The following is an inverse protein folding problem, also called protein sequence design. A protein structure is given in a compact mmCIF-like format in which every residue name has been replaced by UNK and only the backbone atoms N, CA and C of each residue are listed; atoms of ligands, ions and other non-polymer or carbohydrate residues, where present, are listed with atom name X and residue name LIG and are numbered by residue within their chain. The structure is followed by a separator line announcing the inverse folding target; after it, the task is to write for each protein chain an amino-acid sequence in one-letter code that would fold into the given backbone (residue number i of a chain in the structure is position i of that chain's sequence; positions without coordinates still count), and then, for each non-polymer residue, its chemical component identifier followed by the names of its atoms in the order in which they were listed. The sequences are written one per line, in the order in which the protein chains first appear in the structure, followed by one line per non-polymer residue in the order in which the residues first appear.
data_IF_896606983965
#
_entry.id   IF_896606983965
#
_cell.length_a   1.000
_cell.length_b   1.000
_cell.length_c   1.000
_cell.angle_alpha   90.00
_cell.angle_beta   90.00
_cell.angle_gamma   90.00
#
_symmetry.space_group_name_H-M   'P 1'
#
loop_
_entity.id
_entity.type
_entity.pdbx_description
1 polymer ?
#
# COMPACT_ATOMS: atom_id res chain seq x y z
N UNK A 1 54.54 13.59 42.15
CA UNK A 1 54.82 12.32 41.10
C UNK A 1 53.87 11.16 41.48
N UNK A 2 52.88 11.78 40.52
CA UNK A 2 51.24 10.67 40.65
C UNK A 2 51.48 9.20 39.88
N UNK A 3 51.81 8.69 40.44
CA UNK A 3 51.76 7.40 39.27
C UNK A 3 50.23 6.85 39.36
N UNK A 4 49.55 7.56 38.19
CA UNK A 4 48.24 6.76 37.84
C UNK A 4 48.43 5.33 37.38
N UNK A 5 48.36 4.29 37.82
CA UNK A 5 48.20 2.65 37.84
C UNK A 5 47.57 2.22 36.22
N UNK A 6 47.65 2.25 35.40
CA UNK A 6 47.09 1.98 33.74
C UNK A 6 46.61 0.22 34.05
N UNK A 7 46.05 0.03 34.88
CA UNK A 7 45.61 -1.36 34.73
C UNK A 7 44.38 -2.26 35.57
N UNK A 8 43.75 -0.93 35.93
CA UNK A 8 42.21 -1.23 35.65
C UNK A 8 41.51 -2.05 34.38
N UNK A 9 41.84 -3.10 34.53
CA UNK A 9 41.12 -3.81 33.56
C UNK A 9 39.51 -3.79 34.30
N UNK A 10 38.96 -3.72 33.50
CA UNK A 10 36.88 -3.15 33.77
C UNK A 10 36.94 -5.05 33.64
N UNK A 11 37.08 -5.61 34.87
CA UNK A 11 36.10 -7.13 34.89
C UNK A 11 34.77 -7.27 34.63
N UNK A 12 34.62 -7.58 33.41
CA UNK A 12 33.00 -7.66 33.12
C UNK A 12 32.54 -8.85 33.88
N UNK A 13 31.91 -8.56 34.34
CA UNK A 13 31.16 -9.61 35.71
C UNK A 13 30.43 -10.47 34.65
N UNK A 14 30.29 -11.68 35.06
CA UNK A 14 30.01 -13.10 34.45
C UNK A 14 28.75 -12.87 34.55
N UNK A 15 27.65 -12.05 35.45
CA UNK A 15 26.41 -11.66 35.35
C UNK A 15 26.29 -10.75 33.99
N UNK A 16 27.04 -9.56 34.29
CA UNK A 16 26.73 -9.00 32.63
C UNK A 16 26.71 -9.62 31.47
N UNK A 17 27.60 -10.91 31.43
CA UNK A 17 27.69 -11.68 30.18
C UNK A 17 26.99 -12.67 29.87
N UNK A 18 26.13 -13.04 30.96
CA UNK A 18 24.96 -13.83 30.70
C UNK A 18 23.92 -13.12 30.66
N UNK A 19 23.38 -11.94 30.89
CA UNK A 19 22.44 -10.67 30.84
C UNK A 19 22.52 -10.88 29.68
N UNK A 20 23.76 -10.05 28.64
CA UNK A 20 23.46 -9.56 27.27
C UNK A 20 23.49 -10.65 26.13
N UNK A 21 24.23 -12.26 27.02
CA UNK A 21 23.87 -13.09 26.13
C UNK A 21 22.60 -13.60 26.16
N UNK A 22 21.78 -13.78 27.07
CA UNK A 22 20.45 -14.13 27.58
C UNK A 22 19.73 -13.28 26.51
N UNK A 23 19.56 -11.69 26.18
CA UNK A 23 19.01 -10.66 25.78
C UNK A 23 19.09 -10.81 24.11
N UNK A 24 20.54 -10.92 24.04
CA UNK A 24 20.76 -10.77 22.09
C UNK A 24 20.36 -12.55 21.64
N UNK A 25 20.55 -13.59 22.39
CA UNK A 25 19.56 -15.02 22.08
C UNK A 25 17.73 -14.50 21.84
N UNK A 26 17.00 -13.79 22.56
CA UNK A 26 16.00 -13.52 22.89
C UNK A 26 15.81 -12.64 21.79
N UNK A 27 16.65 -11.80 21.56
CA UNK A 27 16.17 -10.55 20.70
C UNK A 27 16.66 -11.64 18.86
N UNK A 28 17.13 -12.53 18.85
CA UNK A 28 17.73 -13.14 17.75
C UNK A 28 16.53 -14.14 17.46
N UNK A 29 15.85 -15.05 18.81
CA UNK A 29 14.96 -15.96 18.57
C UNK A 29 13.47 -15.14 18.33
N UNK A 30 13.19 -13.70 19.01
CA UNK A 30 12.09 -13.29 18.53
C UNK A 30 12.53 -12.56 17.01
N UNK A 31 13.19 -12.16 16.89
CA UNK A 31 13.47 -12.15 14.87
C UNK A 31 13.40 -13.13 14.15
N UNK A 32 13.77 -14.33 14.28
CA UNK A 32 13.56 -15.76 13.91
C UNK A 32 12.08 -15.91 13.35
N UNK A 33 10.97 -15.91 14.77
CA UNK A 33 9.84 -15.62 14.90
C UNK A 33 9.31 -15.34 14.24
N UNK A 34 9.30 -14.33 14.23
CA UNK A 34 8.91 -12.73 13.58
C UNK A 34 9.01 -13.62 11.37
N UNK A 35 10.12 -13.36 11.66
CA UNK A 35 10.52 -13.77 10.08
C UNK A 35 9.74 -15.42 9.62
N UNK A 36 9.63 -16.30 10.55
CA UNK A 36 8.49 -17.64 10.83
C UNK A 36 6.98 -17.17 10.36
N UNK A 37 6.94 -16.15 11.07
CA UNK A 37 5.57 -15.70 11.53
C UNK A 37 5.14 -14.37 10.17
N UNK A 38 5.55 -14.28 9.38
CA UNK A 38 5.72 -13.49 8.19
C UNK A 38 4.19 -13.97 7.23
N UNK A 39 4.58 -15.01 6.83
CA UNK A 39 3.25 -15.77 6.20
C UNK A 39 1.37 -15.59 6.68
N UNK A 40 1.38 -15.11 8.24
CA UNK A 40 0.43 -15.13 9.04
C UNK A 40 0.07 -13.89 9.37
N UNK A 41 0.55 -13.28 9.55
CA UNK A 41 1.18 -11.21 9.54
C UNK A 41 0.50 -11.26 7.92
N UNK A 42 0.65 -11.43 6.68
CA UNK A 42 0.28 -10.90 5.77
C UNK A 42 -1.21 -11.70 5.55
N UNK A 43 -1.15 -13.03 5.73
CA UNK A 43 -2.48 -13.42 6.22
C UNK A 43 -3.82 -12.67 6.78
N UNK A 44 -3.22 -12.21 7.82
CA UNK A 44 -3.92 -11.10 8.90
C UNK A 44 -4.60 -9.75 8.13
N UNK A 45 -3.70 -9.37 7.63
CA UNK A 45 -2.95 -7.97 6.93
C UNK A 45 -4.21 -8.24 5.63
N UNK A 46 -4.22 -9.00 4.63
CA UNK A 46 -4.79 -9.31 3.65
C UNK A 46 -6.37 -9.37 3.95
N UNK A 47 -6.41 -10.36 4.87
CA UNK A 47 -8.17 -10.25 5.53
C UNK A 47 -8.26 -9.37 6.38
N UNK A 48 -7.77 -8.76 7.36
CA UNK A 48 -8.66 -7.37 7.24
C UNK A 48 -8.37 -6.65 6.36
N UNK A 49 -7.56 -6.08 5.13
CA UNK A 49 -7.53 -5.34 3.77
C UNK A 49 -9.26 -6.09 3.23
N UNK A 50 -9.68 -6.76 3.31
CA UNK A 50 -11.00 -7.56 2.87
C UNK A 50 -11.53 -6.96 3.33
N UNK A 51 -11.95 -7.50 4.81
CA UNK A 51 -13.16 -6.75 6.27
C UNK A 51 -13.20 -5.41 5.66
N UNK A 52 -12.18 -4.55 5.57
CA UNK A 52 -12.77 -3.55 5.77
C UNK A 52 -12.62 -2.70 4.09
N UNK A 53 -12.30 -3.30 2.67
CA UNK A 53 -13.13 -3.00 1.99
C UNK A 53 -14.72 -3.57 2.08
N UNK A 54 -14.88 -4.79 2.28
CA UNK A 54 -16.72 -5.04 2.97
C UNK A 54 -17.38 -3.96 3.31
N UNK A 55 -16.32 -3.61 4.30
CA UNK A 55 -17.23 -3.06 5.63
C UNK A 55 -18.64 -1.70 4.95
N UNK A 56 -17.90 -0.67 4.20
CA UNK A 56 -19.07 0.01 3.56
C UNK A 56 -20.15 -0.31 3.20
N UNK A 57 -20.18 -2.02 1.99
CA UNK A 57 -21.45 -1.80 2.33
C UNK A 57 -21.86 -3.28 2.94
N UNK A 58 -21.26 -3.49 3.46
CA UNK A 58 -22.02 -3.98 4.95
C UNK A 58 -22.85 -3.00 5.62
N UNK A 59 -22.27 -1.63 6.14
CA UNK A 59 -22.94 -0.95 6.62
C UNK A 59 -24.28 0.19 5.68
N UNK A 60 -23.97 -0.38 4.78
CA UNK A 60 -25.08 0.56 3.51
C UNK A 60 -26.62 -0.55 3.48
N UNK A 61 -25.94 -2.11 3.37
CA UNK A 61 -26.87 -2.90 3.80
C UNK A 61 -27.71 -2.71 4.93
N UNK A 62 -26.70 -2.92 6.06
CA UNK A 62 -27.56 -2.43 7.40
C UNK A 62 -28.29 -1.13 7.60
N UNK A 63 -28.08 -0.25 7.06
CA UNK A 63 -28.88 0.93 6.64
C UNK A 63 -30.61 0.75 5.85
N UNK A 64 -30.20 -0.39 5.21
CA UNK A 64 -31.81 -1.03 4.75
C UNK A 64 -32.29 -1.97 5.47
N UNK A 65 -31.59 -2.05 6.51
CA UNK A 65 -32.73 -2.88 7.52
C UNK A 65 -32.35 -4.18 7.80
N UNK A 66 -31.20 -4.66 6.96
CA UNK A 66 -30.39 -5.84 7.24
C UNK A 66 -29.49 -6.07 8.56
N UNK A 67 -29.85 -7.20 9.08
CA UNK A 67 -28.91 -7.39 10.69
C UNK A 67 -27.39 -8.03 9.86
N UNK A 68 -26.58 -7.28 10.92
CA UNK A 68 -24.90 -7.24 10.87
C UNK A 68 -24.47 -8.35 9.94
N UNK A 69 -25.30 -9.80 10.63
CA UNK A 69 -24.86 -11.33 10.18
C UNK A 69 -25.41 -11.25 8.50
N UNK A 70 -26.98 -10.92 8.08
CA UNK A 70 -27.05 -10.83 6.63
C UNK A 70 -26.53 -10.47 6.06
N UNK A 71 -25.96 -8.75 5.91
CA UNK A 71 -25.18 -8.27 5.68
C UNK A 71 -23.57 -7.98 5.26
N UNK A 72 -23.24 -9.11 6.23
CA UNK A 72 -21.54 -9.68 6.26
C UNK A 72 -21.66 -11.06 5.19
N UNK A 73 -23.22 -11.77 5.40
CA UNK A 73 -23.08 -12.70 4.20
C UNK A 73 -23.04 -12.51 2.95
N UNK A 74 -23.61 -11.25 2.42
CA UNK A 74 -24.37 -10.89 1.75
C UNK A 74 -23.22 -10.02 0.60
N UNK A 75 -22.66 -9.37 1.63
CA UNK A 75 -21.11 -8.69 1.37
C UNK A 75 -20.05 -9.73 0.55
N UNK A 76 -20.15 -10.82 1.13
CA UNK A 76 -19.20 -12.26 1.00
C UNK A 76 -19.65 -12.59 -0.36
N UNK A 77 -21.11 -13.06 -0.81
CA UNK A 77 -21.34 -13.77 -1.68
C UNK A 77 -21.42 -12.45 -2.60
N UNK A 78 -21.38 -11.48 -2.95
CA UNK A 78 -21.20 -10.37 -3.96
C UNK A 78 -20.21 -10.30 -4.17
N UNK A 79 -18.94 -10.57 -3.65
CA UNK A 79 -17.25 -10.95 -3.49
C UNK A 79 -17.17 -11.86 -4.51
N UNK A 80 -17.73 -12.91 -3.61
CA UNK A 80 -17.67 -14.51 -4.37
C UNK A 80 -17.93 -14.45 -6.08
N UNK A 81 -19.28 -13.66 -6.14
CA UNK A 81 -20.06 -13.89 -7.20
C UNK A 81 -18.68 -12.47 -8.29
N UNK A 82 -18.62 -11.63 -8.03
CA UNK A 82 -17.69 -11.02 -8.96
C UNK A 82 -16.47 -11.33 -8.66
N UNK A 83 -16.02 -12.14 -8.24
CA UNK A 83 -14.59 -13.29 -8.11
C UNK A 83 -14.52 -13.97 -9.67
N UNK A 84 -15.99 -14.80 -9.04
CA UNK A 84 -16.52 -15.93 -10.35
C UNK A 84 -16.17 -15.36 -11.87
N UNK A 85 -17.89 -14.29 -11.84
CA UNK A 85 -17.94 -13.16 -12.62
C UNK A 85 -16.34 -13.08 -13.47
N UNK A 86 -15.21 -12.44 -12.81
CA UNK A 86 -14.27 -12.17 -13.47
C UNK A 86 -13.73 -13.40 -13.80
N UNK A 87 -13.02 -14.18 -13.12
CA UNK A 87 -12.64 -15.32 -13.34
C UNK A 87 -13.10 -15.74 -15.09
N UNK A 88 -14.32 -16.30 -14.68
CA UNK A 88 -15.07 -16.56 -16.22
C UNK A 88 -14.87 -15.69 -17.28
N UNK A 89 -14.49 -14.64 -17.13
CA UNK A 89 -14.54 -13.62 -18.09
C UNK A 89 -13.22 -13.37 -18.78
N UNK A 90 -12.41 -13.23 -17.65
CA UNK A 90 -11.03 -12.99 -17.93
C UNK A 90 -9.68 -14.50 -18.32
N UNK A 91 -10.01 -15.22 -17.66
CA UNK A 91 -9.44 -16.56 -18.06
C UNK A 91 -9.68 -17.27 -19.34
N UNK A 92 -10.83 -16.67 -20.09
CA UNK A 92 -10.76 -17.05 -21.63
C UNK A 92 -9.76 -15.95 -21.91
N UNK A 93 -10.26 -14.58 -21.75
CA UNK A 93 -9.48 -13.25 -22.17
C UNK A 93 -8.38 -13.83 -22.70
N UNK A 94 -7.44 -13.64 -21.29
CA UNK A 94 -5.76 -14.05 -21.59
C UNK A 94 -5.87 -14.98 -22.11
N UNK A 95 -6.06 -16.29 -21.91
CA UNK A 95 -5.91 -17.29 -22.83
C UNK A 95 -5.81 -16.91 -24.61
N UNK A 96 -6.79 -16.55 -24.87
CA UNK A 96 -7.43 -15.73 -26.25
C UNK A 96 -6.25 -15.04 -26.47
N UNK A 97 -6.50 -13.70 -25.85
CA UNK A 97 -4.91 -12.98 -26.39
C UNK A 97 -3.78 -13.52 -26.12
N UNK A 98 -3.34 -14.15 -25.23
CA UNK A 98 -2.12 -14.86 -25.61
C UNK A 98 -1.50 -15.51 -27.14
N UNK A 99 -3.11 -16.23 -27.24
CA UNK A 99 -3.03 -17.59 -28.68
C UNK A 99 -3.19 -16.10 -29.86
N UNK A 100 -3.60 -15.48 -29.78
CA UNK A 100 -3.88 -14.17 -31.02
C UNK A 100 -2.49 -13.45 -30.77
N UNK A 101 -1.82 -13.42 -29.85
CA UNK A 101 -0.42 -12.52 -29.65
C UNK A 101 0.81 -13.77 -30.39
N UNK A 102 0.68 -14.32 -30.28
CA UNK A 102 1.29 -16.01 -30.82
C UNK A 102 1.31 -15.99 -32.24
N UNK A 103 -0.06 -15.67 -32.62
CA UNK A 103 -0.46 -16.33 -34.01
C UNK A 103 -0.31 -14.94 -35.35
N UNK A 104 -0.33 -13.93 -34.37
CA UNK A 104 -0.33 -12.33 -35.13
C UNK A 104 0.83 -11.62 -34.96
N UNK A 105 1.83 -12.04 -34.43
CA UNK A 105 3.01 -11.59 -34.45
C UNK A 105 4.21 -11.68 -35.59
N UNK A 106 4.16 -12.74 -35.60
CA UNK A 106 4.56 -12.91 -36.92
C UNK A 106 4.33 -11.88 -38.42
N UNK A 107 2.93 -12.05 -38.31
CA UNK A 107 2.60 -10.77 -39.18
C UNK A 107 2.73 -9.18 -38.87
N UNK A 108 2.47 -8.82 -37.67
CA UNK A 108 2.26 -7.25 -37.21
C UNK A 108 4.10 -6.84 -37.26
N UNK A 109 5.12 -7.92 -37.06
CA UNK A 109 6.36 -7.62 -37.55
C UNK A 109 6.60 -7.40 -38.57
N UNK A 110 6.03 -8.01 -39.59
CA UNK A 110 6.24 -8.05 -41.48
C UNK A 110 5.46 -6.36 -41.39
N UNK A 111 4.48 -5.93 -41.19
CA UNK A 111 3.62 -4.95 -41.12
C UNK A 111 4.36 -3.96 -40.67
N UNK A 112 4.90 -3.97 -39.18
CA UNK A 112 5.58 -2.99 -38.84
C UNK A 112 6.93 -2.53 -39.72
N UNK A 113 7.57 -3.54 -40.64
CA UNK A 113 8.87 -3.61 -41.65
C UNK A 113 8.82 -2.16 -42.29
N UNK A 114 7.34 -2.25 -42.89
CA UNK A 114 7.62 -1.46 -44.24
C UNK A 114 7.54 0.21 -43.70
N UNK A 115 7.65 0.38 -42.71
CA UNK A 115 7.85 2.10 -41.96
C UNK A 115 9.41 2.06 -41.87
N UNK A 116 9.66 3.67 -42.44
CA UNK A 116 10.42 4.05 -42.69
C UNK A 116 11.33 3.84 -41.31
N UNK A 117 10.72 4.35 -40.19
CA UNK A 117 11.24 4.67 -38.69
C UNK A 117 11.60 3.40 -37.88
N UNK A 118 10.95 2.32 -37.95
CA UNK A 118 11.27 1.39 -37.47
C UNK A 118 12.34 0.20 -38.33
N UNK A 119 13.19 0.51 -39.21
CA UNK A 119 13.83 0.06 -39.91
C UNK A 119 15.56 0.22 -39.41
N UNK A 120 15.73 1.18 -38.85
CA UNK A 120 17.07 1.58 -37.51
C UNK A 120 16.83 0.84 -35.93
N UNK A 121 15.57 1.21 -35.89
CA UNK A 121 15.13 0.17 -34.72
C UNK A 121 15.67 -1.52 -34.95
N UNK A 122 15.39 -1.91 -36.16
CA UNK A 122 15.60 -3.13 -36.44
C UNK A 122 16.92 -3.36 -36.24
N UNK A 123 17.56 -2.74 -37.08
CA UNK A 123 18.85 -2.64 -37.51
C UNK A 123 20.16 -2.53 -36.28
N UNK A 124 19.06 -2.00 -35.21
CA UNK A 124 19.57 -1.14 -33.65
C UNK A 124 19.77 -2.48 -32.72
N UNK A 125 18.34 -3.37 -32.74
CA UNK A 125 17.86 -4.43 -31.56
C UNK A 125 17.37 -5.17 -31.88
N UNK A 126 17.80 -5.88 -33.14
CA UNK A 126 17.14 -7.13 -33.71
C UNK A 126 15.72 -7.68 -32.72
N UNK A 127 14.64 -6.51 -33.51
CA UNK A 127 13.68 -7.19 -32.69
C UNK A 127 12.72 -8.16 -33.03
N UNK A 128 13.03 -8.64 -33.95
CA UNK A 128 12.27 -9.97 -34.87
C UNK A 128 13.03 -11.29 -34.40
N UNK A 129 13.76 -11.37 -33.79
CA UNK A 129 14.58 -12.32 -32.94
C UNK A 129 14.26 -12.50 -31.88
N UNK A 130 14.48 -11.13 -31.67
CA UNK A 130 14.20 -11.39 -29.81
C UNK A 130 12.72 -12.15 -29.68
N UNK A 131 11.53 -10.89 -30.24
CA UNK A 131 10.42 -11.34 -30.33
C UNK A 131 10.02 -12.48 -30.30
N UNK A 132 10.66 -13.00 -31.86
CA UNK A 132 10.25 -14.80 -32.21
C UNK A 132 10.75 -15.58 -31.59
N UNK A 133 11.96 -15.51 -30.48
CA UNK A 133 12.56 -16.05 -29.23
C UNK A 133 11.56 -16.45 -28.33
N UNK A 134 11.29 -14.83 -27.80
CA UNK A 134 10.25 -14.86 -26.81
C UNK A 134 8.74 -15.90 -26.91
N UNK A 135 8.24 -15.25 -27.85
CA UNK A 135 7.34 -15.78 -28.50
C UNK A 135 7.36 -17.51 -28.61
N UNK A 136 8.56 -17.98 -29.00
CA UNK A 136 8.38 -19.57 -29.59
C UNK A 136 8.82 -20.19 -27.99
N UNK A 137 9.22 -19.35 -26.76
CA UNK A 137 8.85 -19.96 -25.77
C UNK A 137 7.56 -19.75 -24.95
N UNK A 138 7.16 -19.15 -25.52
CA UNK A 138 5.39 -18.81 -24.59
C UNK A 138 4.53 -20.16 -24.64
N UNK A 139 4.27 -20.78 -25.82
CA UNK A 139 3.90 -22.14 -25.55
C UNK A 139 3.81 -23.07 -24.85
N UNK A 140 5.65 -22.78 -24.66
CA UNK A 140 5.93 -24.16 -23.72
C UNK A 140 5.93 -23.99 -22.30
N UNK A 141 6.45 -22.72 -21.61
CA UNK A 141 6.00 -22.37 -20.91
C UNK A 141 4.38 -22.19 -19.72
N UNK A 142 3.72 -21.71 -20.45
CA UNK A 142 2.16 -21.74 -20.51
C UNK A 142 2.26 -23.35 -20.25
N UNK A 143 2.55 -24.18 -21.14
CA UNK A 143 2.32 -25.78 -20.83
C UNK A 143 2.47 -26.35 -20.00
N UNK A 144 4.08 -25.98 -19.51
CA UNK A 144 4.86 -26.53 -18.27
C UNK A 144 4.07 -26.07 -17.08
N UNK A 145 3.65 -24.83 -17.07
CA UNK A 145 2.72 -24.46 -15.77
C UNK A 145 1.29 -25.12 -15.76
N UNK A 146 0.89 -25.66 -16.74
CA UNK A 146 -0.29 -26.15 -16.40
C UNK A 146 -0.57 -27.11 -15.16
N UNK A 147 0.41 -28.51 -14.92
CA UNK A 147 0.42 -29.05 -13.91
C UNK A 147 0.36 -28.76 -12.32
N UNK A 148 1.22 -27.48 -11.99
CA UNK A 148 1.64 -26.19 -11.03
C UNK A 148 -0.26 -26.02 -11.03
N UNK A 149 -0.55 -25.35 -11.96
CA UNK A 149 -1.79 -24.50 -11.83
C UNK A 149 -3.27 -25.60 -10.68
N UNK A 150 -3.10 -26.99 -11.02
CA UNK A 150 -3.32 -27.83 -10.46
C UNK A 150 -3.41 -27.65 -8.81
N UNK A 151 -2.18 -27.66 -8.62
CA UNK A 151 -1.65 -27.82 -7.28
C UNK A 151 -1.77 -26.35 -6.44
N UNK A 152 -1.61 -24.89 -7.42
CA UNK A 152 -1.67 -24.12 -6.82
C UNK A 152 -3.03 -24.03 -6.75
N UNK A 153 -3.98 -24.33 -7.63
CA UNK A 153 -5.30 -23.96 -7.53
C UNK A 153 -6.12 -24.14 -6.35
N UNK A 154 -5.51 -25.87 -5.61
CA UNK A 154 -5.79 -26.31 -4.42
C UNK A 154 -5.39 -25.58 -2.97
N UNK A 155 -3.85 -24.95 -3.64
CA UNK A 155 -3.78 -24.13 -2.11
C UNK A 155 -4.11 -22.67 -2.38
N UNK A 156 -4.32 -22.53 -3.60
CA UNK A 156 -4.93 -20.74 -4.34
C UNK A 156 -6.87 -20.83 -2.98
N UNK A 157 -7.43 -22.12 -3.42
CA UNK A 157 -8.73 -22.66 -2.63
C UNK A 157 -8.66 -22.41 -1.08
N UNK A 158 -7.82 -23.03 -0.74
CA UNK A 158 -7.54 -23.21 0.93
C UNK A 158 -6.78 -21.62 1.34
N UNK A 159 -6.28 -20.81 0.56
CA UNK A 159 -5.87 -19.63 0.78
C UNK A 159 -7.06 -19.05 1.17
N UNK A 160 -7.74 -18.52 -0.08
CA UNK A 160 -9.17 -18.19 -0.22
C UNK A 160 -9.99 -18.18 0.98
N UNK A 161 -10.14 -19.31 1.07
CA UNK A 161 -11.14 -20.21 2.11
C UNK A 161 -10.85 -19.34 3.65
N UNK A 162 -9.36 -19.48 4.26
CA UNK A 162 -8.94 -19.42 4.94
C UNK A 162 -8.50 -17.20 5.36
N UNK A 163 -8.60 -16.46 3.95
CA UNK A 163 -8.67 -15.21 3.81
C UNK A 163 -10.29 -14.65 4.07
N UNK A 164 -11.25 -15.53 3.56
CA UNK A 164 -12.43 -15.17 3.54
C UNK A 164 -12.99 -15.34 5.17
N UNK A 165 -12.51 -16.66 5.98
CA UNK A 165 -12.56 -16.51 6.96
C UNK A 165 -12.45 -15.88 8.02
N UNK A 166 -10.93 -15.48 8.03
CA UNK A 166 -10.49 -14.27 8.70
C UNK A 166 -10.97 -13.32 8.76
N UNK A 167 -11.68 -12.66 7.44
CA UNK A 167 -11.99 -11.29 6.83
C UNK A 167 -14.12 -11.71 7.60
N UNK A 168 -14.60 -12.32 7.40
CA UNK A 168 -15.48 -12.76 8.02
C UNK A 168 -15.26 -12.66 9.75
N UNK A 169 -14.55 -13.47 10.79
CA UNK A 169 -14.28 -13.17 11.87
C UNK A 169 -14.16 -12.29 11.87
N UNK A 170 -12.82 -11.27 11.46
CA UNK A 170 -12.81 -9.58 11.67
C UNK A 170 -14.24 -8.67 11.49
N UNK A 171 -14.84 -9.34 10.79
CA UNK A 171 -16.05 -8.07 10.48
C UNK A 171 -17.66 -8.31 11.47
N UNK A 172 -17.29 -9.41 11.89
CA UNK A 172 -18.06 -10.14 13.07
C UNK A 172 -18.11 -9.93 14.53
N UNK A 173 -16.21 -10.17 14.77
CA UNK A 173 -16.36 -9.83 16.22
C UNK A 173 -14.97 -9.16 16.30
N UNK A 174 -14.49 -8.28 15.22
CA UNK A 174 -13.41 -7.43 15.11
C UNK A 174 -13.72 -5.92 16.47
N UNK A 175 -15.02 -5.88 16.32
CA UNK A 175 -15.85 -4.48 17.40
C UNK A 175 -15.15 -5.29 18.62
N UNK A 176 -15.66 -6.23 19.56
CA UNK A 176 -15.10 -7.08 20.47
C UNK A 176 -13.60 -7.36 20.79
N UNK A 177 -12.98 -7.44 19.82
CA UNK A 177 -11.59 -7.75 19.79
C UNK A 177 -11.07 -6.00 20.36
N UNK A 178 -11.43 -5.03 19.61
CA UNK A 178 -10.77 -3.67 19.93
C UNK A 178 -11.46 -3.27 21.21
N UNK A 179 -12.40 -3.69 21.72
CA UNK A 179 -12.84 -2.83 23.24
C UNK A 179 -12.82 -4.13 23.95
N UNK A 180 -12.08 -5.21 23.69
CA UNK A 180 -10.95 -5.82 24.81
C UNK A 180 -10.05 -5.26 24.78
N UNK A 181 -8.92 -5.12 23.42
CA UNK A 181 -7.88 -4.40 23.82
C UNK A 181 -7.75 -3.15 24.13
N UNK A 182 -8.77 -2.43 24.11
CA UNK A 182 -9.13 -0.83 24.79
C UNK A 182 -8.84 -0.78 26.11
N UNK A 183 -9.82 -2.29 26.24
CA UNK A 183 -9.50 -2.41 28.06
C UNK A 183 -7.64 -2.57 29.12
N UNK A 184 -7.00 -3.06 28.09
CA UNK A 184 -5.72 -2.81 28.46
C UNK A 184 -4.76 -1.47 27.92
N UNK A 185 -5.92 -0.72 27.95
CA UNK A 185 -5.16 0.86 27.70
C UNK A 185 -5.10 1.62 28.80
N UNK A 186 -4.67 2.24 29.47
CA UNK A 186 -4.80 3.18 30.62
C UNK A 186 -5.94 4.44 30.40
N UNK A 187 -7.02 4.15 31.64
CA UNK A 187 -8.26 4.80 31.14
C UNK A 187 -8.38 6.00 30.89
N UNK A 188 -7.03 6.77 31.10
CA UNK A 188 -7.14 8.26 30.83
C UNK A 188 -6.59 8.73 29.24
N UNK A 189 -5.86 7.90 28.51
CA UNK A 189 -5.71 7.50 27.30
C UNK A 189 -6.90 6.56 26.46
N UNK A 190 -7.78 6.65 26.28
CA UNK A 190 -8.72 5.80 26.03
C UNK A 190 -9.49 6.49 24.80
N UNK A 191 -9.93 7.68 25.59
CA UNK A 191 -10.36 8.36 24.19
C UNK A 191 -9.74 8.84 23.10
N UNK A 192 -8.24 8.89 23.33
CA UNK A 192 -7.38 9.52 22.37
C UNK A 192 -6.92 8.15 21.42
N UNK A 193 -7.00 6.48 22.19
CA UNK A 193 -6.75 5.91 21.29
C UNK A 193 -8.40 5.23 20.52
N UNK A 194 -9.16 5.73 21.21
CA UNK A 194 -10.59 5.72 19.88
C UNK A 194 -10.97 6.60 19.27
N UNK A 195 -10.35 8.02 19.09
CA UNK A 195 -9.87 8.59 18.51
C UNK A 195 -9.23 8.34 16.71
N UNK A 196 -8.09 8.22 17.88
CA UNK A 196 -6.97 7.42 16.43
C UNK A 196 -7.28 6.62 15.58
N UNK A 197 -8.15 5.26 16.50
CA UNK A 197 -8.40 3.79 15.36
C UNK A 197 -9.35 3.93 14.71
N UNK A 198 -10.47 5.43 15.08
CA UNK A 198 -11.62 5.80 14.09
C UNK A 198 -11.16 6.53 13.23
N UNK A 199 -9.98 7.58 13.22
CA UNK A 199 -9.73 8.27 12.46
C UNK A 199 -8.64 7.55 10.92
N UNK A 200 -7.91 6.21 11.58
CA UNK A 200 -7.31 5.24 10.84
C UNK A 200 -8.14 4.26 9.57
N UNK A 201 -9.55 3.74 10.65
CA UNK A 201 -10.42 3.22 9.71
C UNK A 201 -10.89 3.76 8.80
N UNK A 202 -11.08 5.33 8.76
CA UNK A 202 -12.02 6.49 8.30
C UNK A 202 -10.67 6.56 6.93
N UNK A 203 -9.88 6.85 6.95
CA UNK A 203 -8.25 7.03 5.97
C UNK A 203 -8.68 5.75 5.19
N UNK A 204 -8.54 4.09 6.03
CA UNK A 204 -8.25 3.34 4.78
C UNK A 204 -9.71 2.98 4.25
N UNK A 205 -11.17 3.05 4.74
CA UNK A 205 -12.13 2.80 4.27
C UNK A 205 -12.97 3.91 3.40
N UNK A 206 -11.98 4.80 3.30
CA UNK A 206 -12.24 6.41 2.41
C UNK A 206 -11.38 5.87 0.98
N UNK A 207 -10.43 5.60 1.49
CA UNK A 207 -9.03 4.89 0.29
C UNK A 207 -9.88 3.66 -0.39
N UNK A 208 -10.34 2.92 0.12
CA UNK A 208 -10.62 1.56 -0.45
C UNK A 208 -11.92 1.64 -1.43
N UNK A 209 -13.15 2.48 -0.47
CA UNK A 209 -14.16 3.32 -1.52
C UNK A 209 -13.73 3.85 -2.34
N UNK A 210 -13.14 5.02 -2.48
CA UNK A 210 -12.86 5.87 -3.39
C UNK A 210 -12.03 5.15 -4.53
N UNK A 211 -10.89 4.06 -4.42
CA UNK A 211 -10.09 3.34 -5.09
C UNK A 211 -11.39 1.91 -5.93
N UNK A 212 -12.78 1.52 -5.15
CA UNK A 212 -13.56 0.97 -5.68
C UNK A 212 -14.17 1.61 -6.98
N UNK A 213 -14.80 2.75 -6.54
CA UNK A 213 -15.36 3.65 -7.16
C UNK A 213 -14.80 4.10 -9.04
N UNK A 214 -12.96 4.32 -8.44
CA UNK A 214 -12.42 4.90 -9.49
C UNK A 214 -12.22 3.20 -10.79
N UNK A 215 -11.65 2.86 -9.91
CA UNK A 215 -11.66 1.11 -10.80
C UNK A 215 -13.44 0.72 -11.77
N UNK A 216 -14.52 0.92 -10.75
CA UNK A 216 -15.59 0.41 -11.52
C UNK A 216 -15.89 1.77 -12.72
N UNK A 217 -15.38 2.82 -12.65
CA UNK A 217 -15.21 3.98 -13.41
C UNK A 217 -14.76 3.54 -14.83
N UNK A 218 -13.44 3.71 -14.34
CA UNK A 218 -12.57 3.05 -15.65
C UNK A 218 -12.51 1.58 -16.33
N UNK A 219 -13.49 0.71 -15.27
CA UNK A 219 -13.65 -0.63 -16.23
C UNK A 219 -15.31 -0.32 -16.79
N UNK A 220 -15.88 0.43 -16.70
CA UNK A 220 -17.20 0.53 -17.59
C UNK A 220 -16.81 1.83 -18.14
N UNK A 221 -15.97 2.58 -18.35
CA UNK A 221 -15.14 3.49 -19.50
C UNK A 221 -14.31 3.00 -20.36
N UNK A 222 -13.80 1.97 -20.32
CA UNK A 222 -12.89 0.32 -20.53
C UNK A 222 -14.26 -0.28 -22.16
N UNK A 223 -15.01 -0.90 -21.09
CA UNK A 223 -15.96 -1.47 -21.28
C UNK A 223 -17.09 -0.67 -22.47
N UNK A 224 -17.25 0.65 -22.66
CA UNK A 224 -18.13 1.24 -23.44
C UNK A 224 -17.22 1.68 -24.50
N UNK A 225 -16.47 2.30 -24.34
CA UNK A 225 -14.79 2.61 -25.37
C UNK A 225 -14.45 1.72 -25.93
N UNK A 226 -14.36 0.75 -25.84
CA UNK A 226 -14.05 -0.46 -26.72
C UNK A 226 -15.04 -1.09 -27.58
N UNK A 227 -16.27 -1.52 -26.75
CA UNK A 227 -17.52 -1.78 -27.69
C UNK A 227 -18.09 -0.42 -28.59
N UNK A 228 -18.05 0.85 -28.40
CA UNK A 228 -18.26 1.65 -29.41
C UNK A 228 -17.08 1.78 -30.55
N UNK A 229 -15.76 1.47 -30.44
CA UNK A 229 -15.06 1.02 -31.51
C UNK A 229 -15.15 -0.63 -31.85
N UNK A 230 -15.91 -1.30 -31.69
CA UNK A 230 -16.14 -3.25 -32.11
C UNK A 230 -15.28 -3.72 -31.95
N UNK A 231 -14.45 -3.31 -30.25
CA UNK A 231 -14.10 -5.03 -30.02
C UNK A 231 -14.63 -5.45 -29.28
N UNK A 232 -14.27 -7.36 -29.86
CA UNK A 232 -15.84 -8.62 -29.30
C UNK A 232 -15.29 -8.38 -27.65
N UNK A 233 -14.01 -7.93 -27.26
CA UNK A 233 -13.74 -8.64 -25.74
C UNK A 233 -14.29 -7.54 -24.84
N UNK A 234 -15.06 -6.20 -25.21
CA UNK A 234 -15.12 -4.93 -24.15
C UNK A 234 -15.52 -5.41 -22.85
N UNK A 235 -16.12 -6.49 -22.51
CA UNK A 235 -16.85 -6.66 -21.09
C UNK A 235 -15.46 -7.32 -20.34
N UNK A 236 -15.02 -7.97 -21.35
CA UNK A 236 -13.40 -8.70 -20.70
C UNK A 236 -12.45 -7.62 -20.35
N UNK A 237 -12.25 -6.70 -21.03
CA UNK A 237 -11.25 -5.60 -21.03
C UNK A 237 -11.57 -4.56 -19.84
N UNK A 238 -12.94 -4.29 -19.54
CA UNK A 238 -14.19 -3.78 -18.28
C UNK A 238 -13.84 -4.16 -17.28
N UNK A 239 -13.77 -5.39 -17.40
CA UNK A 239 -13.46 -6.57 -16.53
C UNK A 239 -12.35 -6.53 -15.86
N UNK A 240 -11.36 -6.94 -16.77
CA UNK A 240 -9.85 -6.36 -16.18
C UNK A 240 -9.27 -5.59 -15.27
N UNK A 241 -9.73 -4.09 -16.02
CA UNK A 241 -9.50 -2.77 -15.38
C UNK A 241 -9.80 -2.95 -13.82
N UNK A 242 -11.14 -3.29 -13.64
CA UNK A 242 -11.71 -3.51 -12.21
C UNK A 242 -10.85 -4.59 -11.24
N UNK A 243 -9.48 -5.17 -12.28
CA UNK A 243 -8.48 -5.85 -10.92
C UNK A 243 -7.14 -5.51 -11.01
N UNK A 244 -7.00 -4.88 -12.60
CA UNK A 244 -5.51 -4.22 -12.50
C UNK A 244 -5.59 -2.57 -12.11
N UNK A 245 -6.54 -2.00 -12.02
CA UNK A 245 -6.86 -0.84 -11.49
C UNK A 245 -6.80 -0.69 -10.30
N UNK A 246 -6.73 -2.06 -9.38
CA UNK A 246 -6.89 -1.74 -8.10
C UNK A 246 -4.72 -1.50 -7.86
N UNK A 247 -3.81 -1.74 -8.74
CA UNK A 247 -2.39 -1.41 -8.91
C UNK A 247 -2.42 -0.12 -9.01
N UNK A 248 -1.94 1.10 -7.96
CA UNK A 248 -1.71 2.34 -9.33
C UNK A 248 -1.04 2.28 -9.83
N UNK A 249 -1.01 3.22 -10.83
CA UNK A 249 -0.22 3.45 -12.11
C UNK A 249 0.37 2.08 -13.22
N UNK A 250 0.64 1.09 -12.49
CA UNK A 250 1.04 -0.35 -13.06
C UNK A 250 -0.10 -0.93 -13.63
N UNK A 251 -1.16 -0.35 -13.19
CA UNK A 251 -2.43 -1.16 -13.92
C UNK A 251 -2.94 -0.16 -15.19
N UNK A 252 -3.04 1.14 -14.66
CA UNK A 252 -3.30 1.61 -15.89
C UNK A 252 -2.37 1.43 -17.70
N UNK A 253 -1.48 1.67 -16.91
CA UNK A 253 -0.30 1.68 -17.68
C UNK A 253 -0.44 0.04 -18.59
N UNK A 254 -0.65 -0.90 -17.64
CA UNK A 254 -1.08 -2.33 -18.17
C UNK A 254 -2.50 -2.34 -19.22
N UNK A 255 -3.62 -1.68 -18.65
CA UNK A 255 -4.46 -1.55 -19.37
C UNK A 255 -4.63 -0.65 -20.66
N UNK A 256 -3.62 0.14 -21.04
CA UNK A 256 -3.90 1.15 -21.89
C UNK A 256 -2.70 0.39 -23.09
N UNK A 257 -1.76 -0.65 -22.93
CA UNK A 257 -1.10 -1.89 -23.41
C UNK A 257 -1.83 -2.58 -23.90
N UNK A 258 -2.80 -3.60 -23.22
CA UNK A 258 -3.71 -4.21 -23.33
C UNK A 258 -4.87 -3.94 -24.12
N UNK A 259 -5.63 -2.67 -24.06
CA UNK A 259 -6.75 -2.31 -25.04
C UNK A 259 -6.18 -1.95 -26.59
N UNK A 260 -5.06 -1.16 -26.55
CA UNK A 260 -4.51 -0.73 -27.80
C UNK A 260 -4.19 -2.07 -28.31
N UNK A 261 -3.36 -3.26 -27.85
CA UNK A 261 -2.95 -4.52 -28.61
C UNK A 261 -3.99 -5.12 -28.84
N UNK A 262 -5.03 -4.98 -28.21
CA UNK A 262 -6.42 -6.22 -28.36
C UNK A 262 -7.14 -5.24 -29.34
N UNK A 263 -7.48 -3.92 -29.50
CA UNK A 263 -7.93 -3.30 -30.21
C UNK A 263 -7.24 -3.56 -31.98
N UNK A 264 -5.84 -3.29 -31.81
CA UNK A 264 -5.08 -3.57 -33.30
C UNK A 264 -5.72 -5.19 -33.51
N UNK A 265 -5.26 -5.86 -32.96
CA UNK A 265 -4.99 -7.25 -33.58
C UNK A 265 -6.75 -7.74 -34.13
N UNK A 266 -7.66 -6.89 -33.80
CA UNK A 266 -9.41 -7.20 -33.92
C UNK A 266 -10.35 -6.71 -34.52
N UNK A 267 -9.71 -4.89 -34.68
CA UNK A 267 -10.59 -4.17 -35.60
C UNK A 267 -9.33 -3.53 -36.30
N UNK A 268 -8.40 -3.57 -36.21
CA UNK A 268 -7.00 -2.52 -36.71
C UNK A 268 -6.44 -1.17 -36.59
N UNK A 269 -5.70 -0.78 -36.95
CA UNK A 269 -4.32 0.38 -36.44
C UNK A 269 -5.62 1.29 -36.27
N UNK A 270 -6.05 2.09 -37.29
CA UNK A 270 -6.94 3.46 -37.11
C UNK A 270 -7.52 3.12 -35.55
N UNK A 271 -8.39 2.26 -35.49
CA UNK A 271 -9.16 1.98 -33.97
C UNK A 271 -8.26 1.86 -32.73
N UNK A 272 -7.12 1.23 -32.91
CA UNK A 272 -5.91 1.12 -32.17
C UNK A 272 -5.53 2.30 -31.45
N UNK A 273 -5.11 3.49 -32.43
CA UNK A 273 -4.79 4.33 -32.33
C UNK A 273 -5.89 5.34 -31.53
N UNK A 274 -7.06 5.92 -32.33
CA UNK A 274 -8.09 6.03 -31.27
C UNK A 274 -8.45 5.27 -29.96
N UNK A 275 -8.12 3.87 -29.74
CA UNK A 275 -8.44 3.57 -28.38
C UNK A 275 -7.16 3.92 -27.36
N UNK A 276 -5.90 4.02 -28.10
CA UNK A 276 -4.78 4.94 -27.21
C UNK A 276 -5.56 6.16 -26.84
N UNK A 277 -5.49 6.86 -27.71
CA UNK A 277 -5.85 8.15 -27.36
C UNK A 277 -7.04 8.31 -26.83
N UNK A 278 -7.86 7.95 -26.43
CA UNK A 278 -9.08 8.16 -25.66
C UNK A 278 -8.30 7.24 -24.37
N UNK A 279 -7.68 6.67 -24.03
CA UNK A 279 -7.13 6.19 -22.93
C UNK A 279 -6.26 7.00 -22.09
N UNK A 280 -5.48 7.48 -23.10
CA UNK A 280 -4.70 8.40 -22.31
C UNK A 280 -5.63 9.53 -22.03
N UNK A 281 -6.36 10.51 -22.79
CA UNK A 281 -7.17 11.19 -22.66
C UNK A 281 -8.33 11.01 -21.10
N UNK A 282 -8.43 9.56 -20.87
CA UNK A 282 -9.22 9.29 -19.64
C UNK A 282 -8.19 9.07 -18.51
N UNK A 283 -6.93 8.76 -18.85
CA UNK A 283 -6.02 8.39 -18.06
C UNK A 283 -5.84 9.97 -17.33
N UNK A 284 -5.63 11.29 -18.15
CA UNK A 284 -5.73 12.83 -17.19
C UNK A 284 -6.72 13.04 -17.07
N UNK A 285 -8.23 12.52 -17.07
CA UNK A 285 -9.24 13.00 -16.41
C UNK A 285 -9.54 11.81 -15.24
N UNK A 286 -9.04 11.12 -15.28
CA UNK A 286 -8.54 10.48 -13.70
C UNK A 286 -8.10 11.06 -12.67
N UNK A 287 -6.63 10.85 -13.05
CA UNK A 287 -5.44 11.83 -12.31
C UNK A 287 -5.91 12.66 -12.14
N UNK A 288 -6.08 14.01 -12.95
CA UNK A 288 -6.33 15.23 -12.56
C UNK A 288 -7.30 15.76 -11.97
N UNK A 289 -8.83 15.02 -11.93
CA UNK A 289 -10.15 15.20 -11.78
C UNK A 289 -10.72 14.18 -10.95
N UNK A 290 -11.07 12.72 -11.37
CA UNK A 290 -11.54 11.88 -10.63
C UNK A 290 -10.69 11.89 -9.33
N UNK A 291 -9.66 11.75 -9.25
CA UNK A 291 -8.59 10.86 -8.18
C UNK A 291 -9.07 12.14 -7.02
N UNK A 292 -8.64 12.77 -7.21
CA UNK A 292 -8.52 14.21 -6.53
C UNK A 292 -9.95 14.57 -5.62
N UNK A 293 -11.19 14.53 -6.24
CA UNK A 293 -12.55 14.67 -6.06
C UNK A 293 -12.85 13.47 -5.26
N UNK A 294 -12.24 11.96 -5.39
CA UNK A 294 -12.85 10.93 -4.87
C UNK A 294 -11.99 10.62 -3.71
N UNK A 295 -10.57 10.88 -3.58
CA UNK A 295 -9.68 10.73 -2.59
C UNK A 295 -9.04 11.94 -1.94
N UNK A 296 -9.94 13.02 -1.70
CA UNK A 296 -9.30 14.93 -1.14
C UNK A 296 -9.66 14.71 0.48
N UNK A 297 -10.27 13.41 1.01
CA UNK A 297 -10.39 13.30 2.41
C UNK A 297 -9.41 11.92 2.62
N UNK A 298 -8.65 11.07 2.13
CA UNK A 298 -8.20 9.86 2.71
C UNK A 298 -6.92 9.74 2.31
N UNK A 299 -5.85 10.47 1.53
CA UNK A 299 -4.24 10.32 1.53
C UNK A 299 -3.79 12.02 1.17
N UNK A 300 -3.30 12.35 2.00
CA UNK A 300 -2.66 13.73 1.57
C UNK A 300 -1.23 13.34 1.15
N UNK A 301 -0.42 12.34 0.56
CA UNK A 301 0.81 11.74 0.40
C UNK A 301 1.25 12.28 -0.53
N UNK A 302 2.71 12.94 -0.52
CA UNK A 302 4.01 12.99 -2.44
C UNK A 302 3.92 11.84 -3.18
N UNK A 303 3.59 12.45 -4.10
CA UNK A 303 3.77 10.78 -5.58
C UNK A 303 5.22 10.41 -5.12
N UNK A 304 6.26 11.10 -4.65
CA UNK A 304 7.65 10.46 -4.56
C UNK A 304 7.19 9.21 -3.11
N UNK A 305 6.31 9.48 -2.13
CA UNK A 305 6.08 8.67 -1.06
C UNK A 305 5.21 7.21 -1.57
N UNK A 306 4.13 7.82 -2.36
CA UNK A 306 3.32 7.03 -3.00
C UNK A 306 4.34 5.73 -3.43
N UNK A 307 5.24 6.35 -4.19
CA UNK A 307 5.87 5.50 -5.32
C UNK A 307 6.66 4.70 -4.39
N UNK A 308 7.66 5.20 -3.61
CA UNK A 308 7.95 4.27 -2.15
C UNK A 308 7.35 3.19 -1.67
N UNK A 309 6.34 3.42 -1.00
CA UNK A 309 5.60 2.71 -0.54
C UNK A 309 4.89 1.64 -1.49
N UNK A 310 4.73 1.99 -2.25
CA UNK A 310 4.54 0.69 -3.68
C UNK A 310 4.93 -0.39 -3.56
N UNK A 311 7.03 0.46 -3.76
CA UNK A 311 7.75 -0.23 -4.38
C UNK A 311 7.81 -1.15 -3.03
N UNK A 312 8.15 -0.70 -1.73
CA UNK A 312 8.67 -1.91 -0.46
C UNK A 312 7.20 -2.65 -0.40
N UNK A 313 5.99 -2.20 -0.46
CA UNK A 313 5.04 -3.16 -0.79
C UNK A 313 5.27 -4.38 -1.59
N UNK A 314 5.48 -3.71 -3.22
CA UNK A 314 6.18 -5.35 -3.97
C UNK A 314 6.99 -6.06 -3.72
N UNK A 315 8.08 -5.15 -2.89
CA UNK A 315 9.17 -6.14 -2.79
C UNK A 315 8.83 -7.21 -1.68
N UNK A 316 7.95 -6.95 -0.43
CA UNK A 316 7.93 -7.84 0.67
C UNK A 316 6.83 -9.07 0.37
N UNK A 317 5.81 -8.50 -0.71
CA UNK A 317 4.52 -9.60 -0.66
C UNK A 317 4.24 -9.33 -2.23
N UNK A 318 4.60 -9.19 -2.85
CA UNK A 318 4.82 -9.09 -4.57
C UNK A 318 3.54 -8.14 -4.77
N UNK A 319 2.74 -8.55 -5.84
CA UNK A 319 1.05 -7.50 -6.25
C UNK A 319 0.54 -7.72 -4.96
N UNK A 320 0.12 -8.18 -4.48
CA UNK A 320 -0.53 -8.24 -2.77
C UNK A 320 0.00 -7.20 -2.07
N UNK A 321 1.34 -7.19 -2.02
CA UNK A 321 1.97 -6.55 -0.92
C UNK A 321 1.77 -4.46 -1.47
N UNK A 322 1.79 -4.80 -2.82
CA UNK A 322 1.58 -3.31 -3.47
C UNK A 322 -0.15 -2.85 -3.23
N UNK A 323 -0.80 -4.02 -3.75
CA UNK A 323 -2.28 -3.09 -3.49
C UNK A 323 -2.56 -2.75 -1.92
N UNK A 324 -2.13 -3.45 -0.87
CA UNK A 324 -2.01 -3.18 0.52
C UNK A 324 -1.73 -1.92 1.10
N UNK A 325 -0.45 -2.24 0.48
CA UNK A 325 0.59 -0.63 0.75
C UNK A 325 0.16 0.48 1.17
N UNK A 326 -0.54 1.06 0.00
CA UNK A 326 -1.22 2.65 0.05
C UNK A 326 -2.28 2.73 1.00
N UNK A 327 -3.24 1.79 1.63
CA UNK A 327 -3.99 1.61 2.66
C UNK A 327 -3.71 1.80 4.13
N UNK A 328 -2.24 0.76 3.96
CA UNK A 328 -1.48 0.66 5.10
C UNK A 328 -0.84 1.91 5.42
N UNK A 329 -0.18 2.70 4.77
CA UNK A 329 0.13 3.62 4.75
C UNK A 329 -0.45 5.30 4.75
N UNK A 330 -1.83 5.01 4.32
CA UNK A 330 -2.60 5.51 4.80
C UNK A 330 -3.06 5.63 6.67
N UNK A 331 -2.93 4.82 7.25
CA UNK A 331 -3.42 4.71 8.38
C UNK A 331 -2.21 4.90 9.73
N UNK A 332 -0.97 4.26 8.80
CA UNK A 332 0.29 4.82 9.21
C UNK A 332 0.28 6.37 9.74
N UNK A 333 0.09 7.14 8.39
CA UNK A 333 0.17 8.47 8.50
C UNK A 333 -0.58 9.34 9.50
N UNK A 334 -1.66 8.64 9.53
CA UNK A 334 -2.72 9.19 10.50
C UNK A 334 -2.17 9.07 11.91
N UNK A 335 -1.73 7.81 11.82
CA UNK A 335 -1.41 7.67 13.46
C UNK A 335 -0.15 8.57 13.50
N UNK A 336 1.23 8.43 12.85
CA UNK A 336 1.87 9.84 12.72
C UNK A 336 1.38 11.37 13.01
N UNK A 337 0.24 11.50 12.66
CA UNK A 337 -0.57 13.08 12.24
C UNK A 337 -0.51 13.07 13.96
N UNK A 338 -1.49 12.08 14.58
CA UNK A 338 -1.52 12.23 16.03
C UNK A 338 -0.43 12.25 16.78
N UNK A 339 0.24 11.35 16.73
CA UNK A 339 1.43 11.19 17.55
C UNK A 339 1.87 13.37 17.45
N UNK A 340 2.29 13.68 16.18
CA UNK A 340 2.75 15.23 16.27
C UNK A 340 2.14 16.26 16.78
N UNK A 341 0.66 15.86 16.58
CA UNK A 341 -0.50 17.00 17.34
C UNK A 341 0.11 16.23 18.53
N UNK A 342 -0.11 15.88 19.28
CA UNK A 342 0.15 15.17 20.95
C UNK A 342 1.46 16.16 21.35
N UNK A 343 2.43 16.21 20.66
CA UNK A 343 3.61 16.58 20.56
C UNK A 343 3.87 18.45 20.77
N UNK A 344 3.39 18.74 19.62
CA UNK A 344 2.70 20.19 19.59
C UNK A 344 2.18 20.73 20.60
N UNK A 345 1.00 20.15 21.29
CA UNK A 345 -0.13 20.21 22.39
C UNK A 345 1.35 20.49 23.59
N UNK A 346 1.98 19.38 23.79
CA UNK A 346 2.85 19.25 24.89
C UNK A 346 3.50 20.36 25.00
N UNK A 347 4.37 20.41 23.78
CA UNK A 347 5.60 21.86 23.59
C UNK A 347 4.99 23.64 23.67
N UNK A 348 3.48 23.47 23.15
CA UNK A 348 3.05 24.63 23.60
C UNK A 348 2.30 24.85 24.65
N UNK A 349 2.10 23.79 25.40
CA UNK A 349 1.72 23.87 26.81
C UNK A 349 2.81 24.44 28.23
N UNK A 350 3.89 24.00 27.34
CA UNK A 350 5.58 24.18 28.11
C UNK A 350 5.83 25.46 28.03
N UNK A 351 6.00 25.75 26.95
CA UNK A 351 6.31 27.49 26.04
C UNK A 351 5.14 28.53 26.97
N UNK A 352 3.85 28.24 27.45
CA UNK A 352 2.90 29.01 27.85
C UNK A 352 3.51 28.65 29.43
N UNK A 353 3.36 27.84 29.85
CA UNK A 353 3.83 27.39 31.18
C UNK A 353 5.07 28.28 31.64
N UNK A 354 6.01 28.14 30.66
CA UNK A 354 7.18 29.14 30.99
C UNK A 354 7.55 30.25 30.66
N UNK A 355 6.91 30.70 29.58
CA UNK A 355 5.91 32.31 29.41
C UNK A 355 5.26 33.18 31.36
N UNK A 356 4.30 32.11 31.10
CA UNK A 356 3.83 32.43 32.93
C UNK A 356 4.83 32.66 33.94
N UNK A 357 6.30 31.53 33.98
CA UNK A 357 7.48 31.78 35.10
C UNK A 357 7.31 33.43 34.85
N UNK A 358 7.15 34.17 36.53
CA UNK A 358 7.61 35.08 36.63
C UNK A 358 9.29 35.14 36.31
N UNK A 359 10.00 35.79 35.35
CA UNK A 359 11.56 35.76 35.73
C UNK A 359 11.61 36.21 36.90
N UNK A 360 12.65 35.25 37.43
CA UNK A 360 13.17 34.68 38.86
C UNK A 360 14.01 36.36 38.62
N UNK A 361 13.66 36.99 39.36
CA UNK A 361 14.02 38.67 39.48
C UNK A 361 15.80 37.94 39.92
N UNK A 362 16.37 38.52 38.98
CA UNK A 362 17.87 38.68 39.06
C UNK A 362 17.88 39.98 40.03
N UNK A 363 18.09 38.63 41.32
CA UNK A 363 18.15 39.72 42.00
C UNK A 363 19.97 41.25 42.10
N UNK A 364 19.81 42.20 42.08
CA UNK A 364 21.20 42.84 41.87
C UNK A 364 22.15 42.29 42.65
N UNK A 365 22.68 41.64 41.89
CA UNK A 365 23.99 41.72 42.44
C UNK A 365 24.58 42.73 44.00
N UNK A 366 24.19 41.75 45.14
CA UNK A 366 24.77 42.55 46.19
C UNK A 366 25.98 43.55 46.18
N UNK A 367 25.72 44.35 46.75
CA UNK A 367 27.07 45.09 46.66
C UNK A 367 28.39 44.95 47.91
N UNK A 368 29.45 44.77 46.93
CA UNK A 368 30.54 44.14 47.84
C UNK A 368 30.44 44.76 49.08
N UNK A 369 30.71 44.38 50.21
CA UNK A 369 30.94 45.35 51.16
C UNK A 369 32.02 45.30 51.31
N UNK A 370 32.66 46.69 51.48
CA UNK A 370 33.58 47.31 51.29
C UNK A 370 34.11 47.23 52.53
N UNK A 371 35.13 45.98 53.39
CA UNK A 371 35.86 45.81 54.54
C UNK A 371 36.07 47.21 55.04
N UNK A 372 36.38 46.75 56.72
CA UNK A 372 36.94 48.20 57.46
C UNK A 372 38.52 48.62 56.87
N UNK A 373 38.65 49.85 56.35
CA UNK A 373 40.13 50.72 56.71
C UNK A 373 40.85 50.33 57.16
N UNK A 374 41.89 50.25 56.47
CA UNK A 374 43.31 49.64 56.88
C UNK A 374 44.00 50.97 57.03
N UNK A 375 44.48 51.21 57.95
CA UNK A 375 45.67 52.43 58.28
C UNK A 375 46.89 52.79 57.56
N UNK A 376 46.35 54.24 57.40
CA UNK A 376 47.60 55.14 56.09
C UNK A 376 48.70 54.69 57.19
N UNK A 377 49.94 54.27 56.79
CA UNK A 377 50.75 54.16 57.40
C UNK A 377 52.12 55.09 57.04
N UNK A 378 52.34 56.52 57.96
CA UNK A 378 53.24 57.48 57.25
C UNK A 378 54.33 57.77 56.41
N UNK A 379 54.50 58.43 55.58
CA UNK A 379 55.77 58.43 54.64
C UNK A 379 56.84 58.84 55.58
N UNK A 380 58.36 58.59 54.50
CA UNK A 380 59.12 58.53 54.64
C UNK A 380 59.16 59.54 54.40
N UNK A 381 60.52 60.41 54.79
CA UNK A 381 61.58 61.98 54.35
C UNK A 381 62.37 61.45 53.36
#
# INVERSE_FOLDING_TARGET
MDTRDPTRRSQISARTVWTVGLNAGAMVLLAYMLIQLRAVFVLLAVALFVALAIDPLVRWLQRRGLTRGWGVLVGFLGLLGLAGLLGATLVPLVVQQVRSLVRSAPGLVSEVRTWEWTRWLEERFDLERKVQEALSHLPDEVAQSLPGVVSTTVNGLLLFITVVTLSLFALLFGKNLYEQALGWVRPARRPAVRELVKNMHRAVSGYLAGTALTVTLGGLITALGTFLLGVPYFLALGSLYLVLGLIPYIGSFLMALLVSFTTLTTVGLNKALIALGLFLVYQQVEGNLIQPLVQRHSIRMNPLLISVVLLMGAALMGLIGAMIALPLAAALQEFLREVQEEQRERWDGEREANALRPEATSAPPEPEAHGPDEPVGPAPH
#
